data_IF_032642790258
#
_entry.id   IF_032642790258
#
_cell.length_a   1.000
_cell.length_b   1.000
_cell.length_c   1.000
_cell.angle_alpha   90.00
_cell.angle_beta   90.00
_cell.angle_gamma   90.00
#
_symmetry.space_group_name_H-M   'P 1'
#
loop_
_entity.id
_entity.type
_entity.pdbx_description
1 polymer ?
#
# COMPACT_ATOMS: atom_id res chain seq x y z
N UNK A 1 -1.83 -2.34 -16.83
CA UNK A 1 -1.24 -1.29 -17.64
C UNK A 1 0.02 -1.55 -18.05
N UNK A 2 0.03 -1.68 -19.65
CA UNK A 2 1.16 -2.10 -20.00
C UNK A 2 2.51 -1.28 -20.22
N UNK A 3 3.32 -1.27 -19.65
CA UNK A 3 5.28 -0.47 -19.93
C UNK A 3 5.70 -1.01 -20.76
N UNK A 4 6.12 0.15 -21.84
CA UNK A 4 6.92 -0.22 -22.97
C UNK A 4 8.43 0.12 -22.70
N UNK A 5 9.21 -0.55 -22.92
CA UNK A 5 10.72 0.43 -23.08
C UNK A 5 10.83 1.25 -24.34
N UNK A 6 12.22 1.78 -24.58
CA UNK A 6 12.05 3.13 -25.21
C UNK A 6 12.26 2.89 -26.81
N UNK A 7 11.72 3.96 -27.50
CA UNK A 7 11.85 3.62 -28.60
C UNK A 7 13.07 4.82 -29.45
N UNK A 8 13.94 4.22 -30.59
CA UNK A 8 14.54 5.16 -31.52
C UNK A 8 14.76 4.76 -32.85
N UNK A 9 14.09 4.86 -34.10
CA UNK A 9 14.55 4.86 -34.99
C UNK A 9 14.92 3.97 -35.73
N UNK A 10 14.43 3.32 -37.14
CA UNK A 10 14.75 2.69 -38.24
C UNK A 10 14.10 1.48 -38.50
N UNK A 11 12.72 1.28 -39.37
CA UNK A 11 12.57 0.59 -40.33
C UNK A 11 12.71 -0.56 -39.96
N UNK A 12 12.35 -1.40 -38.97
CA UNK A 12 12.17 -2.86 -38.83
C UNK A 12 11.00 -2.65 -37.53
N UNK A 13 9.80 -2.87 -38.24
CA UNK A 13 8.60 -2.93 -36.77
C UNK A 13 9.26 -4.21 -36.06
N UNK A 14 9.93 -4.48 -35.51
CA UNK A 14 10.00 -5.22 -34.07
C UNK A 14 8.94 -4.80 -33.63
N UNK A 15 7.84 -6.29 -33.97
CA UNK A 15 6.76 -5.93 -32.56
C UNK A 15 7.32 -6.35 -31.30
N UNK A 16 6.92 -5.11 -30.62
CA UNK A 16 7.68 -4.86 -28.92
C UNK A 16 7.20 -6.44 -28.45
N UNK A 17 7.85 -7.20 -27.87
CA UNK A 17 7.57 -8.27 -27.56
C UNK A 17 7.37 -7.69 -25.91
N UNK A 18 5.88 -8.11 -25.74
CA UNK A 18 5.27 -7.69 -24.33
C UNK A 18 6.30 -9.11 -23.34
N UNK A 19 6.88 -8.23 -22.18
CA UNK A 19 7.39 -8.74 -21.37
C UNK A 19 6.65 -8.55 -19.96
N UNK A 20 5.45 -7.93 -19.91
CA UNK A 20 4.74 -8.12 -18.38
C UNK A 20 3.43 -7.96 -18.97
N UNK A 21 2.79 -8.66 -17.79
CA UNK A 21 1.24 -8.48 -18.46
C UNK A 21 0.32 -8.28 -16.76
N UNK A 22 0.18 -7.42 -16.61
CA UNK A 22 -0.65 -7.01 -15.12
C UNK A 22 -2.26 -7.44 -15.18
N UNK A 23 -2.94 -8.06 -13.98
CA UNK A 23 -4.20 -8.37 -14.96
C UNK A 23 -4.62 -8.81 -12.70
N UNK A 24 -6.24 -8.36 -12.73
CA UNK A 24 -6.59 -8.60 -11.26
C UNK A 24 -6.83 -9.90 -11.31
N UNK A 25 -7.27 -10.47 -9.93
CA UNK A 25 -7.21 -11.74 -9.57
C UNK A 25 -9.03 -12.54 -10.53
N UNK A 26 -9.82 -11.54 -10.16
CA UNK A 26 -11.16 -11.32 -11.27
C UNK A 26 -10.91 -11.55 -12.70
N UNK A 27 -10.21 -11.11 -13.01
CA UNK A 27 -9.98 -11.31 -14.69
C UNK A 27 -9.28 -12.96 -14.79
N UNK A 28 -8.44 -13.58 -14.11
CA UNK A 28 -8.36 -14.73 -13.72
C UNK A 28 -9.57 -15.44 -13.55
N UNK A 29 -10.35 -15.25 -12.69
CA UNK A 29 -11.22 -16.07 -12.28
C UNK A 29 -12.37 -16.53 -13.53
N UNK A 30 -12.69 -14.86 -13.91
CA UNK A 30 -14.32 -14.93 -14.62
C UNK A 30 -13.98 -15.18 -15.92
N UNK A 31 -12.78 -14.76 -16.90
CA UNK A 31 -12.65 -14.21 -18.20
C UNK A 31 -12.02 -15.90 -18.81
N UNK A 32 -12.69 -16.54 -19.75
CA UNK A 32 -12.39 -17.49 -19.98
C UNK A 32 -11.45 -17.38 -21.53
N UNK A 33 -11.81 -16.14 -22.14
CA UNK A 33 -11.03 -15.66 -23.31
C UNK A 33 -9.81 -15.64 -22.37
N UNK A 34 -9.50 -14.81 -21.13
CA UNK A 34 -8.34 -14.47 -21.08
C UNK A 34 -7.50 -16.26 -20.56
N UNK A 35 -7.53 -16.63 -20.27
CA UNK A 35 -7.47 -17.87 -19.93
C UNK A 35 -7.05 -18.67 -21.16
N UNK A 36 -7.95 -18.82 -22.27
CA UNK A 36 -7.48 -19.50 -23.19
C UNK A 36 -6.33 -18.72 -24.19
N UNK A 37 -6.15 -17.44 -23.96
CA UNK A 37 -5.18 -16.72 -24.30
C UNK A 37 -4.01 -17.03 -23.87
N UNK A 38 -4.06 -17.09 -22.40
CA UNK A 38 -3.34 -17.69 -21.82
C UNK A 38 -2.06 -18.79 -22.30
N UNK A 39 -2.77 -19.46 -22.31
CA UNK A 39 -2.97 -21.09 -22.72
C UNK A 39 -2.10 -21.25 -24.08
N UNK A 40 -2.46 -20.13 -24.85
CA UNK A 40 -1.61 -20.28 -26.60
C UNK A 40 -0.03 -19.87 -26.45
N UNK A 41 -0.01 -18.86 -25.02
CA UNK A 41 1.45 -17.92 -24.96
C UNK A 41 1.98 -19.45 -24.18
N UNK A 42 1.41 -20.38 -23.31
CA UNK A 42 2.14 -20.57 -22.50
C UNK A 42 2.52 -22.33 -23.65
N UNK A 43 1.68 -22.81 -24.61
CA UNK A 43 2.13 -23.12 -26.11
C UNK A 43 3.03 -22.91 -26.54
N UNK A 44 2.99 -21.86 -27.11
CA UNK A 44 4.53 -21.16 -27.67
C UNK A 44 5.20 -20.69 -26.69
N UNK A 45 5.38 -21.40 -25.61
CA UNK A 45 6.75 -21.31 -24.80
C UNK A 45 6.94 -19.79 -24.58
N UNK A 46 5.74 -18.70 -24.15
CA UNK A 46 6.34 -17.04 -23.72
C UNK A 46 5.84 -17.09 -22.89
N UNK A 47 5.20 -17.67 -21.86
CA UNK A 47 5.36 -18.11 -20.30
C UNK A 47 5.93 -18.15 -19.65
N UNK A 48 6.90 -17.73 -19.04
CA UNK A 48 8.22 -17.94 -18.17
C UNK A 48 7.62 -18.01 -16.81
N UNK A 49 7.00 -16.67 -15.78
CA UNK A 49 6.89 -16.82 -14.83
C UNK A 49 5.47 -16.07 -14.12
N UNK A 50 4.32 -16.80 -13.58
CA UNK A 50 3.34 -16.08 -12.99
C UNK A 50 4.06 -15.45 -11.73
N UNK A 51 3.53 -14.31 -11.11
CA UNK A 51 3.48 -13.75 -9.79
C UNK A 51 2.68 -12.93 -9.20
N UNK A 52 1.98 -13.43 -8.01
CA UNK A 52 1.31 -12.83 -7.53
C UNK A 52 1.65 -12.03 -6.60
N UNK A 53 1.05 -11.15 -6.71
CA UNK A 53 1.49 -9.49 -5.89
C UNK A 53 0.36 -9.58 -4.34
N UNK A 54 0.81 -9.38 -3.30
CA UNK A 54 0.37 -9.47 -2.25
C UNK A 54 -0.91 -10.41 -1.87
N UNK A 55 -0.18 -11.48 -2.02
CA UNK A 55 -0.44 -12.61 -2.02
C UNK A 55 -0.79 -13.42 -0.42
N UNK A 56 -0.60 -11.83 0.74
CA UNK A 56 -1.15 -12.48 1.81
C UNK A 56 -3.34 -12.10 1.56
N UNK A 57 -3.62 -11.89 0.47
CA UNK A 57 -5.24 -11.51 0.45
C UNK A 57 -5.87 -12.72 0.18
N UNK A 58 -5.18 -13.81 -0.03
CA UNK A 58 -5.54 -15.50 0.05
C UNK A 58 -6.11 -16.05 1.00
N UNK A 59 -5.45 -15.97 2.02
CA UNK A 59 -5.51 -16.58 3.57
C UNK A 59 -6.85 -15.53 4.16
N UNK A 60 -7.67 -16.11 4.55
CA UNK A 60 -8.70 -15.68 5.39
C UNK A 60 -7.80 -14.99 6.44
N UNK A 61 -6.98 -15.22 7.05
CA UNK A 61 -6.47 -14.96 8.34
C UNK A 61 -5.48 -13.54 8.01
N UNK A 62 -5.60 -13.17 6.25
CA UNK A 62 -4.65 -12.01 5.80
C UNK A 62 -5.51 -11.05 6.26
N UNK A 63 -5.49 -9.96 6.39
CA UNK A 63 -5.73 -8.37 6.74
C UNK A 63 -6.41 -7.76 5.81
N UNK A 64 -6.75 -8.33 4.69
CA UNK A 64 -6.92 -7.99 3.39
C UNK A 64 -7.66 -9.26 2.79
N UNK A 65 -7.87 -10.08 2.98
CA UNK A 65 -8.95 -10.73 2.28
C UNK A 65 -9.55 -11.18 1.07
N UNK A 66 -9.45 -11.59 -0.02
CA UNK A 66 -10.27 -11.40 -0.95
C UNK A 66 -10.70 -12.63 -1.69
N UNK A 67 -11.66 -12.96 -1.66
CA UNK A 67 -12.37 -14.05 -2.38
C UNK A 67 -11.75 -14.71 -3.77
N UNK A 68 -11.78 -13.76 -3.94
CA UNK A 68 -11.13 -13.64 -6.03
C UNK A 68 -9.95 -14.33 -6.24
N UNK A 69 -8.65 -14.17 -4.99
CA UNK A 69 -7.70 -14.73 -5.42
C UNK A 69 -7.14 -15.97 -4.38
N UNK A 70 -8.49 -16.86 -3.90
CA UNK A 70 -8.54 -18.09 -3.70
C UNK A 70 -8.63 -18.80 -5.18
N UNK A 71 -9.00 -18.17 -6.28
CA UNK A 71 -9.10 -19.17 -7.90
C UNK A 71 -8.01 -18.58 -8.41
N UNK A 72 -6.26 -18.18 -7.68
CA UNK A 72 -5.36 -18.25 -8.71
C UNK A 72 -4.83 -19.17 -8.62
N UNK A 73 -5.18 -20.32 -7.60
CA UNK A 73 -4.81 -21.73 -7.63
C UNK A 73 -5.30 -22.49 -9.16
N UNK A 74 -5.92 -22.43 -10.20
CA UNK A 74 -6.24 -22.39 -11.21
C UNK A 74 -4.94 -22.28 -12.19
N UNK A 75 -3.88 -21.28 -11.97
CA UNK A 75 -2.70 -20.39 -12.84
C UNK A 75 -1.72 -21.62 -12.30
N UNK A 76 -2.02 -22.40 -11.13
CA UNK A 76 -0.42 -23.61 -10.97
C UNK A 76 -0.89 -24.84 -11.49
N UNK A 77 -2.35 -25.07 -11.41
CA UNK A 77 -2.65 -26.07 -12.01
C UNK A 77 -3.23 -26.49 -13.20
N UNK A 78 -3.27 -25.17 -14.00
CA UNK A 78 -3.06 -25.45 -15.68
C UNK A 78 -2.00 -25.48 -16.30
N UNK A 79 -0.87 -23.99 -15.34
CA UNK A 79 0.74 -24.23 -15.99
C UNK A 79 1.56 -24.90 -14.86
N UNK A 80 1.50 -25.71 -14.77
CA UNK A 80 2.39 -26.71 -13.44
C UNK A 80 4.11 -26.54 -13.68
N UNK A 81 4.21 -26.24 -14.73
CA UNK A 81 5.95 -26.73 -15.46
C UNK A 81 6.35 -24.65 -15.13
N UNK A 82 5.02 -23.83 -15.08
CA UNK A 82 5.36 -22.29 -14.54
C UNK A 82 5.77 -21.91 -13.19
N UNK A 83 7.21 -21.47 -12.67
CA UNK A 83 7.31 -21.00 -11.81
C UNK A 83 6.12 -20.03 -11.25
N UNK A 84 6.07 -20.31 -9.92
CA UNK A 84 5.34 -19.01 -9.40
C UNK A 84 5.46 -17.99 -7.87
N UNK A 85 5.68 -16.96 -8.30
CA UNK A 85 6.43 -15.97 -7.30
C UNK A 85 5.59 -15.57 -6.42
N UNK A 86 5.21 -15.76 -5.43
CA UNK A 86 4.18 -15.09 -4.66
C UNK A 86 4.80 -14.06 -3.49
N UNK A 87 4.37 -12.71 -3.94
CA UNK A 87 5.05 -11.76 -2.89
C UNK A 87 4.29 -11.30 -1.69
N UNK A 88 4.78 -10.84 -0.75
CA UNK A 88 4.08 -9.60 0.69
C UNK A 88 4.98 -8.82 1.25
N UNK A 89 4.76 -8.27 2.18
CA UNK A 89 5.36 -7.34 2.99
C UNK A 89 4.88 -8.04 4.32
N UNK A 90 4.14 -8.28 4.40
CA UNK A 90 2.94 -8.82 5.46
C UNK A 90 2.50 -9.88 5.97
N UNK A 91 3.19 -10.81 6.02
CA UNK A 91 2.55 -12.26 6.08
C UNK A 91 3.00 -13.06 7.71
N UNK A 92 2.52 -13.61 8.45
CA UNK A 92 2.38 -14.75 9.63
C UNK A 92 2.93 -15.77 9.11
N UNK A 93 3.28 -16.72 9.91
CA UNK A 93 3.70 -18.26 9.80
C UNK A 93 2.39 -18.90 9.43
N UNK A 94 1.43 -18.29 10.23
CA UNK A 94 0.06 -19.41 9.75
C UNK A 94 0.26 -18.56 8.36
N UNK A 95 -0.28 -17.36 7.92
CA UNK A 95 -0.82 -16.58 6.39
C UNK A 95 0.00 -17.54 5.17
N UNK A 96 1.82 -17.95 5.83
CA UNK A 96 1.99 -18.57 4.68
C UNK A 96 1.94 -20.01 4.66
N UNK A 97 1.66 -20.84 5.49
CA UNK A 97 0.95 -21.93 5.69
C UNK A 97 -0.10 -22.23 4.96
N UNK A 98 -0.97 -21.14 4.91
CA UNK A 98 -2.56 -20.86 4.35
C UNK A 98 -2.06 -20.54 2.80
N UNK A 99 -1.28 -19.93 2.60
CA UNK A 99 -1.17 -19.45 1.33
C UNK A 99 -0.33 -20.25 0.17
N UNK A 100 0.36 -21.33 1.05
CA UNK A 100 1.28 -22.34 0.58
C UNK A 100 0.36 -23.80 0.35
N UNK A 101 -0.80 -23.68 1.16
CA UNK A 101 -2.34 -24.62 0.83
C UNK A 101 -2.69 -24.28 -0.26
N UNK A 102 -3.01 -23.38 -0.08
CA UNK A 102 -4.42 -22.61 -1.03
C UNK A 102 -4.17 -22.29 -2.37
N UNK A 103 -2.75 -22.11 -3.10
CA UNK A 103 -2.05 -22.48 -4.10
C UNK A 103 -1.26 -23.42 -4.44
N UNK A 104 -1.87 -24.65 -4.02
CA UNK A 104 -0.54 -25.76 -4.09
C UNK A 104 0.60 -25.84 -4.15
N UNK A 105 1.18 -25.32 -3.29
CA UNK A 105 2.85 -24.73 -3.79
C UNK A 105 3.35 -25.18 -2.10
N UNK A 106 3.17 -26.34 -2.03
CA UNK A 106 3.71 -26.89 -0.49
C UNK A 106 5.17 -27.15 -0.32
N UNK A 107 5.67 -27.16 -1.43
CA UNK A 107 7.42 -26.95 -1.40
C UNK A 107 8.05 -26.09 -1.51
N UNK A 108 6.98 -25.08 -1.55
CA UNK A 108 7.57 -23.47 -1.84
C UNK A 108 8.90 -23.11 -1.13
N UNK A 109 9.60 -22.23 -1.64
CA UNK A 109 10.82 -22.00 -1.02
C UNK A 109 10.59 -20.57 -0.41
N UNK A 110 10.16 -20.22 1.02
CA UNK A 110 10.14 -19.12 1.61
C UNK A 110 11.73 -18.40 1.68
N UNK A 111 11.62 -17.50 1.53
CA UNK A 111 12.64 -15.88 1.23
C UNK A 111 11.48 -14.90 2.54
N UNK A 112 11.75 -14.88 3.62
CA UNK A 112 11.97 -13.68 4.75
C UNK A 112 13.13 -12.80 5.51
N UNK A 113 12.41 -11.65 5.04
CA UNK A 113 13.49 -10.62 5.44
C UNK A 113 12.74 -9.85 7.22
N UNK A 114 13.96 -9.74 7.70
CA UNK A 114 13.33 -8.60 9.00
C UNK A 114 12.23 -7.19 8.98
N UNK A 115 11.72 -7.49 9.97
CA UNK A 115 10.20 -6.36 9.56
C UNK A 115 10.80 -5.12 10.48
N UNK A 116 12.08 -5.36 10.93
CA UNK A 116 12.78 -4.39 11.96
C UNK A 116 13.18 -3.09 11.20
N UNK A 117 12.87 -1.73 11.61
CA UNK A 117 12.97 -0.51 10.82
C UNK A 117 13.40 0.19 11.94
N UNK A 118 15.13 0.34 12.48
CA UNK A 118 15.68 1.13 13.65
C UNK A 118 15.68 2.26 13.57
N UNK A 119 15.22 2.94 12.20
CA UNK A 119 15.04 4.14 12.18
C UNK A 119 14.17 5.17 12.08
N UNK A 120 12.99 4.16 12.66
CA UNK A 120 11.25 4.52 12.72
C UNK A 120 11.42 4.44 14.43
N UNK A 121 10.73 5.71 15.09
CA UNK A 121 10.78 5.93 16.38
C UNK A 121 9.02 5.94 16.62
N UNK A 122 8.64 4.72 17.58
CA UNK A 122 7.13 4.36 17.66
C UNK A 122 6.30 5.33 18.95
N UNK A 123 5.84 6.01 19.01
CA UNK A 123 4.70 6.85 20.33
C UNK A 123 3.71 6.77 20.24
N UNK A 124 3.05 5.98 21.44
CA UNK A 124 1.83 6.20 21.89
C UNK A 124 1.47 7.18 22.78
N UNK A 125 0.37 8.41 22.65
CA UNK A 125 0.27 9.28 23.02
C UNK A 125 -1.65 8.84 23.43
N UNK A 126 -1.85 9.27 24.94
CA UNK A 126 -3.60 9.00 25.14
C UNK A 126 -4.14 10.60 24.21
N UNK A 127 -5.13 9.70 23.58
CA UNK A 127 -6.15 11.28 22.35
C UNK A 127 -7.33 11.59 23.29
N UNK A 128 -6.99 13.24 23.37
CA UNK A 128 -7.50 13.75 24.47
C UNK A 128 -8.94 13.94 23.78
N UNK A 129 -10.13 14.14 24.79
CA UNK A 129 -11.36 14.10 24.36
C UNK A 129 -12.09 15.09 23.74
N UNK A 130 -11.53 16.65 23.61
CA UNK A 130 -11.86 17.50 22.94
C UNK A 130 -10.96 17.85 21.42
N UNK A 131 -11.61 17.58 20.23
CA UNK A 131 -11.16 17.81 19.21
C UNK A 131 -10.18 19.08 19.25
N UNK A 132 -10.43 20.29 19.38
CA UNK A 132 -9.09 21.37 19.16
C UNK A 132 -8.01 21.04 20.41
N UNK A 133 -8.09 20.07 21.26
CA UNK A 133 -7.42 19.55 22.24
C UNK A 133 -6.09 18.52 21.45
N UNK A 134 -6.80 17.40 20.58
CA UNK A 134 -5.96 16.68 19.76
C UNK A 134 -5.28 17.67 18.68
N UNK A 135 -6.13 18.51 17.87
CA UNK A 135 -5.74 19.65 17.10
C UNK A 135 -4.39 20.02 17.87
N UNK A 136 -4.33 20.38 19.22
CA UNK A 136 -3.07 21.33 19.93
C UNK A 136 -1.77 19.95 19.75
N UNK A 137 -1.79 18.63 20.54
CA UNK A 137 -0.75 17.54 20.73
C UNK A 137 -0.71 17.38 19.13
N UNK A 138 -1.51 17.31 18.05
CA UNK A 138 -1.19 17.01 16.55
C UNK A 138 -0.18 18.21 16.14
N UNK A 139 -0.41 19.22 15.91
CA UNK A 139 0.13 20.53 16.05
C UNK A 139 1.31 20.80 16.76
N UNK A 140 1.70 20.78 17.80
CA UNK A 140 2.31 20.37 18.78
C UNK A 140 3.63 19.69 18.40
N UNK A 141 3.24 18.15 18.24
CA UNK A 141 4.37 17.59 17.59
C UNK A 141 5.34 17.55 16.45
N UNK A 142 3.95 17.97 14.93
CA UNK A 142 4.54 18.58 13.95
C UNK A 142 5.41 19.48 13.90
N UNK A 143 5.32 20.41 14.81
CA UNK A 143 6.32 21.72 15.09
C UNK A 143 7.08 21.48 15.96
N UNK A 144 7.87 20.34 16.39
CA UNK A 144 9.10 19.81 16.47
C UNK A 144 9.82 19.49 15.51
N UNK A 145 9.09 19.34 14.67
CA UNK A 145 9.92 19.30 13.40
C UNK A 145 10.19 19.74 12.18
N UNK A 146 11.46 19.73 11.76
CA UNK A 146 11.96 20.65 10.84
C UNK A 146 10.56 21.15 9.80
N UNK A 147 10.76 22.43 9.49
CA UNK A 147 9.63 23.11 8.54
C UNK A 147 9.07 22.21 7.20
N UNK A 148 10.43 21.39 6.50
CA UNK A 148 10.51 20.48 5.02
C UNK A 148 9.77 19.16 5.16
N UNK A 149 9.66 18.65 6.99
CA UNK A 149 9.57 17.53 7.44
C UNK A 149 8.22 16.87 6.75
N UNK A 150 8.14 16.41 5.66
CA UNK A 150 6.81 16.14 5.04
C UNK A 150 5.86 15.00 5.85
N UNK A 151 4.58 14.34 6.16
CA UNK A 151 4.25 13.54 6.67
C UNK A 151 2.85 12.94 6.10
N UNK A 152 2.33 12.45 6.98
CA UNK A 152 0.96 11.69 6.53
C UNK A 152 0.31 11.46 7.91
N UNK A 153 -1.06 12.08 8.09
CA UNK A 153 -2.39 11.82 8.95
C UNK A 153 -2.74 10.75 8.42
N UNK A 154 -3.24 9.58 9.08
CA UNK A 154 -4.75 8.88 9.10
C UNK A 154 -5.34 9.00 10.20
N UNK A 155 -7.06 9.01 9.68
CA UNK A 155 -8.07 8.76 9.91
C UNK A 155 -8.98 8.00 9.72
N UNK A 156 -9.83 7.80 10.64
CA UNK A 156 -10.86 6.76 10.18
C UNK A 156 -11.82 7.00 9.10
N UNK A 157 -12.36 8.35 9.40
CA UNK A 157 -13.79 8.84 8.17
C UNK A 157 -13.14 9.81 7.61
N UNK A 158 -13.80 9.96 6.29
CA UNK A 158 -13.50 10.88 5.09
C UNK A 158 -13.70 12.73 5.89
N UNK A 159 -14.87 12.61 7.22
CA UNK A 159 -15.50 14.07 8.13
C UNK A 159 -13.92 14.01 8.75
N UNK A 160 -13.71 13.34 9.49
CA UNK A 160 -12.16 13.47 10.50
C UNK A 160 -10.79 14.20 9.53
N UNK A 161 -10.77 13.34 8.55
CA UNK A 161 -9.59 13.98 7.91
C UNK A 161 -10.07 15.35 7.07
N UNK A 162 -11.26 15.82 7.30
CA UNK A 162 -11.65 16.81 6.33
C UNK A 162 -11.71 17.81 7.65
N UNK A 163 -12.22 17.59 8.72
CA UNK A 163 -12.14 18.38 10.00
C UNK A 163 -10.45 18.31 10.33
N UNK A 164 -9.70 17.31 10.35
CA UNK A 164 -8.12 17.72 10.95
C UNK A 164 -7.16 18.50 9.53
N UNK A 165 -7.73 18.31 8.57
CA UNK A 165 -7.14 19.34 7.34
C UNK A 165 -7.25 20.25 7.63
N UNK A 166 -8.61 20.76 8.11
CA UNK A 166 -8.90 22.26 8.41
C UNK A 166 -8.25 22.89 9.05
N UNK A 167 -8.59 21.80 10.63
CA UNK A 167 -7.55 22.38 12.05
C UNK A 167 -6.17 22.36 11.82
N UNK A 168 -5.45 21.95 11.18
CA UNK A 168 -3.99 21.72 11.33
C UNK A 168 -3.52 22.97 9.70
N UNK A 169 -4.67 23.59 8.90
CA UNK A 169 -4.01 24.74 8.19
C UNK A 169 -4.83 26.16 9.03
N UNK A 170 -5.58 26.19 9.93
CA UNK A 170 -5.79 26.83 11.15
C UNK A 170 -4.64 26.82 12.24
N UNK A 171 -3.64 26.33 11.91
CA UNK A 171 -2.74 26.65 13.22
C UNK A 171 -1.19 26.50 11.99
N UNK A 172 -1.28 26.86 11.06
CA UNK A 172 -0.44 27.04 10.42
C UNK A 172 0.62 25.71 9.59
N UNK A 173 -0.15 24.77 9.59
CA UNK A 173 0.19 23.88 8.90
C UNK A 173 0.04 23.28 7.86
N UNK A 174 0.65 23.77 6.62
CA UNK A 174 -0.04 23.03 5.12
C UNK A 174 -0.25 22.19 5.07
N UNK A 175 -1.29 21.60 4.88
CA UNK A 175 -2.26 20.38 4.92
C UNK A 175 -3.68 19.93 3.41
N UNK A 176 -3.16 18.90 3.02
CA UNK A 176 -4.07 18.70 1.87
C UNK A 176 -4.93 17.46 2.43
N UNK A 177 -6.15 17.32 2.15
CA UNK A 177 -7.38 16.28 2.61
C UNK A 177 -7.17 15.48 1.46
N UNK A 178 -7.15 14.08 1.92
CA UNK A 178 -7.12 12.84 0.42
C UNK A 178 -8.16 12.22 1.24
N UNK A 179 -8.88 11.56 -0.32
CA UNK A 179 -9.77 9.85 0.04
C UNK A 179 -10.14 9.37 -1.39
N UNK A 180 -10.89 8.46 -1.09
CA UNK A 180 -11.07 7.54 -2.92
C UNK A 180 -11.88 8.39 -3.23
N UNK A 181 -12.83 9.19 -2.80
CA UNK A 181 -14.03 9.70 -3.98
C UNK A 181 -13.32 11.14 -4.65
N UNK A 182 -12.23 11.47 -4.07
CA UNK A 182 -11.19 12.40 -4.82
C UNK A 182 -11.56 11.78 -6.53
N UNK A 183 -11.52 12.57 -7.65
CA UNK A 183 -11.70 12.34 -9.13
C UNK A 183 -9.66 12.28 -9.13
N UNK A 184 -9.56 11.76 -10.44
CA UNK A 184 -8.23 11.43 -11.45
C UNK A 184 -7.09 12.67 -10.69
N UNK A 185 -7.64 14.12 -11.49
CA UNK A 185 -7.25 14.88 -11.42
C UNK A 185 -6.78 15.66 -10.07
N UNK A 186 -8.06 15.24 -9.27
CA UNK A 186 -7.66 16.03 -7.81
C UNK A 186 -6.80 14.97 -6.65
N UNK A 187 -6.86 13.95 -7.29
CA UNK A 187 -5.49 12.72 -6.83
C UNK A 187 -4.55 13.38 -7.32
N UNK A 188 -4.24 13.22 -8.25
CA UNK A 188 -2.64 13.78 -8.71
C UNK A 188 -1.85 15.08 -8.46
N UNK A 189 -2.77 16.18 -8.44
CA UNK A 189 -2.91 17.52 -7.70
C UNK A 189 -2.52 17.53 -6.47
N UNK A 190 -2.86 16.72 -5.40
CA UNK A 190 -2.42 16.87 -4.23
C UNK A 190 -1.37 16.26 -3.89
N UNK A 191 -1.08 15.16 -4.75
CA UNK A 191 -0.10 14.27 -4.85
C UNK A 191 1.31 15.04 -5.40
N UNK A 192 1.06 15.50 -6.79
CA UNK A 192 2.20 16.61 -6.70
C UNK A 192 2.81 17.94 -5.66
N UNK A 193 1.71 18.28 -5.41
CA UNK A 193 1.85 19.57 -4.34
C UNK A 193 2.18 18.52 -3.16
N UNK A 194 2.15 17.41 -2.48
CA UNK A 194 2.90 16.88 -1.20
C UNK A 194 4.30 16.58 -1.85
N UNK A 195 4.73 15.93 -3.31
CA UNK A 195 5.64 15.88 -3.15
C UNK A 195 6.99 16.78 -3.57
N UNK A 196 6.13 17.70 -4.39
CA UNK A 196 7.01 19.25 -4.45
C UNK A 196 7.42 19.76 -3.13
N UNK A 197 6.60 19.88 -2.20
CA UNK A 197 6.37 20.34 -0.92
C UNK A 197 5.87 21.34 -0.53
N UNK A 198 4.75 21.82 -1.72
CA UNK A 198 4.03 22.86 -1.29
C UNK A 198 3.23 22.56 0.02
N UNK A 199 2.71 21.43 -0.36
CA UNK A 199 2.21 20.72 0.94
C UNK A 199 3.03 19.91 2.08
N UNK A 200 2.79 20.22 3.12
CA UNK A 200 3.73 19.62 4.36
C UNK A 200 2.71 18.32 4.62
N UNK A 201 1.73 18.25 5.13
CA UNK A 201 1.22 17.00 5.58
C UNK A 201 0.02 16.50 4.55
N UNK A 202 -0.30 15.27 4.07
CA UNK A 202 -1.53 15.00 3.38
C UNK A 202 -2.55 14.18 4.54
N UNK A 203 -3.23 14.66 5.04
CA UNK A 203 -4.57 13.94 5.73
C UNK A 203 -5.58 12.67 5.30
N UNK A 204 -5.47 11.73 5.42
CA UNK A 204 -6.42 11.18 4.61
C UNK A 204 -6.95 9.60 5.44
N UNK A 205 -7.60 8.63 4.48
CA UNK A 205 -8.33 7.57 4.96
C UNK A 205 -7.17 6.73 4.53
N UNK A 206 -7.22 5.57 4.90
CA UNK A 206 -6.63 4.12 4.25
C UNK A 206 -6.43 4.28 2.97
N UNK A 207 -7.18 4.76 2.23
CA UNK A 207 -6.83 5.12 0.41
C UNK A 207 -5.60 5.69 0.01
N UNK A 208 -5.24 6.55 0.98
CA UNK A 208 -4.19 6.97 0.67
C UNK A 208 -2.78 6.22 1.36
N UNK A 209 -2.88 5.01 0.20
CA UNK A 209 -1.54 4.18 0.57
C UNK A 209 -1.02 3.31 -0.65
N UNK A 210 -1.63 3.17 -1.49
CA UNK A 210 -1.53 2.58 -2.97
C UNK A 210 -0.99 3.33 -3.81
N UNK A 211 0.45 3.23 -4.12
CA UNK A 211 1.04 3.78 -4.84
C UNK A 211 1.72 5.08 -5.21
N UNK A 212 1.67 5.35 -3.71
CA UNK A 212 2.66 6.65 -2.69
C UNK A 212 4.17 6.08 -2.40
N UNK A 213 5.07 6.54 -3.24
CA UNK A 213 6.25 6.79 -3.38
C UNK A 213 7.07 8.05 -3.03
N UNK A 214 7.05 8.44 -1.87
CA UNK A 214 7.87 9.42 -1.41
C UNK A 214 8.73 9.07 -0.28
N UNK A 215 9.97 9.21 -0.07
CA UNK A 215 11.20 8.31 0.31
C UNK A 215 11.03 8.70 1.62
N UNK A 216 11.14 10.63 1.82
CA UNK A 216 11.71 11.19 2.86
C UNK A 216 10.64 11.61 3.75
N UNK A 217 9.36 10.57 3.64
CA UNK A 217 8.49 11.06 4.79
C UNK A 217 8.75 10.91 6.50
N UNK A 218 8.89 12.06 6.94
CA UNK A 218 9.65 12.16 8.34
C UNK A 218 8.46 11.95 9.58
N UNK A 219 7.32 12.01 9.21
CA UNK A 219 6.76 11.33 10.01
C UNK A 219 4.78 10.46 9.51
N UNK A 220 4.68 10.02 10.44
CA UNK A 220 3.17 9.31 10.21
C UNK A 220 2.41 9.32 11.48
N UNK A 221 1.44 9.90 11.60
CA UNK A 221 0.50 10.31 12.81
C UNK A 221 -0.83 9.10 12.11
N UNK A 222 -1.34 8.55 13.25
CA UNK A 222 -2.29 7.67 13.40
C UNK A 222 -3.53 8.34 14.69
N UNK A 223 -4.55 9.29 13.81
CA UNK A 223 -5.60 10.35 14.15
C UNK A 223 -6.38 8.92 15.17
N UNK A 224 -6.69 7.79 14.38
CA UNK A 224 -7.09 6.89 15.01
C UNK A 224 -6.75 5.29 14.91
N UNK A 225 -7.22 4.58 16.17
CA UNK A 225 -6.44 3.12 15.78
C UNK A 225 -6.46 2.44 14.39
N UNK A 226 -5.82 2.07 14.11
CA UNK A 226 -5.94 1.09 13.24
C UNK A 226 -6.82 -0.04 13.40
N UNK A 227 -7.42 -0.95 12.47
CA UNK A 227 -8.13 -1.67 12.64
C UNK A 227 -7.21 -3.14 12.99
N UNK A 228 -6.10 -3.70 12.99
CA UNK A 228 -4.97 -4.58 13.40
C UNK A 228 -3.54 -3.77 13.36
N UNK A 229 -2.47 -4.42 14.11
CA UNK A 229 -0.96 -4.52 14.16
C UNK A 229 -0.39 -4.18 12.58
N UNK A 230 -1.06 -5.12 12.00
CA UNK A 230 -0.58 -5.20 10.51
C UNK A 230 -0.85 -3.91 9.17
N UNK A 231 -2.14 -3.45 9.57
CA UNK A 231 -2.37 -2.23 9.23
C UNK A 231 -1.76 -1.12 9.85
N UNK A 232 -1.46 -1.14 10.80
CA UNK A 232 -0.48 0.11 11.51
C UNK A 232 0.80 -0.19 10.96
N UNK A 233 1.52 -1.44 10.81
CA UNK A 233 2.63 -1.68 10.41
C UNK A 233 3.44 -1.09 8.85
N UNK A 234 1.77 -1.49 8.13
CA UNK A 234 1.92 -1.34 6.83
C UNK A 234 1.94 0.29 6.49
N UNK A 235 0.97 0.73 7.50
CA UNK A 235 0.74 2.48 7.58
C UNK A 235 1.97 3.16 7.93
N UNK A 236 2.07 2.98 9.18
CA UNK A 236 3.57 3.10 9.37
C UNK A 236 5.32 3.38 8.98
N UNK A 237 5.05 2.08 8.41
CA UNK A 237 6.34 1.99 7.43
C UNK A 237 6.67 2.60 6.07
N UNK A 238 5.34 3.53 5.79
CA UNK A 238 5.72 5.08 4.83
C UNK A 238 6.77 5.46 5.22
N UNK A 239 7.03 6.10 6.72
CA UNK A 239 7.46 6.95 7.30
C UNK A 239 9.09 6.25 6.95
N UNK A 240 10.23 7.39 6.73
CA UNK A 240 11.41 7.05 5.96
C UNK A 240 12.03 5.89 5.71
N UNK A 241 11.27 5.78 4.06
CA UNK A 241 12.02 4.63 3.56
C UNK A 241 13.07 5.03 2.88
N UNK A 242 13.70 6.29 3.30
CA UNK A 242 15.23 7.26 2.59
C UNK A 242 15.96 6.52 3.72
N UNK A 243 15.82 5.53 4.92
CA UNK A 243 16.67 5.20 6.02
C UNK A 243 16.56 6.14 6.96
N UNK A 244 16.72 7.35 7.40
CA UNK A 244 16.47 8.54 8.15
C UNK A 244 15.63 8.37 9.15
N UNK A 245 15.79 8.93 9.84
CA UNK A 245 15.30 9.06 11.23
C UNK A 245 14.12 9.45 11.03
N UNK A 246 12.40 8.86 11.16
CA UNK A 246 11.47 9.27 11.05
C UNK A 246 10.39 9.00 12.13
N UNK A 247 9.25 9.56 12.53
CA UNK A 247 8.67 9.35 13.54
C UNK A 247 7.26 8.86 13.76
N UNK A 248 6.55 7.71 14.04
CA UNK A 248 5.39 7.35 14.11
C UNK A 248 4.42 7.53 15.33
N UNK A 249 3.45 8.84 15.15
CA UNK A 249 2.73 8.55 16.41
C UNK A 249 1.36 8.20 16.36
N UNK A 250 0.88 7.19 17.57
CA UNK A 250 -0.47 6.81 17.54
C UNK A 250 -1.38 6.95 18.68
N UNK A 251 -2.15 8.05 18.49
CA UNK A 251 -3.67 8.65 19.25
C UNK A 251 -4.22 7.69 19.43
N UNK A 252 -4.54 6.99 20.88
CA UNK A 252 -5.09 6.08 21.13
C UNK A 252 -5.97 6.52 22.32
N UNK A 253 -7.26 6.11 22.16
CA UNK A 253 -8.93 6.24 23.30
C UNK A 253 -9.60 5.13 23.19
N UNK A 254 -9.93 4.33 24.26
CA UNK A 254 -10.70 3.46 24.30
C UNK A 254 -11.66 3.08 23.06
N UNK A 255 -12.32 4.27 23.10
CA UNK A 255 -13.92 4.82 22.42
C UNK A 255 -13.26 3.88 20.90
N UNK A 256 -12.10 4.09 20.24
CA UNK A 256 -11.84 4.14 18.90
C UNK A 256 -11.41 2.39 18.70
N UNK A 257 -11.43 1.69 19.73
CA UNK A 257 -11.31 -0.06 19.71
C UNK A 257 -12.81 -0.43 19.01
N UNK A 258 -12.94 -0.36 17.71
CA UNK A 258 -14.10 -0.97 16.98
C UNK A 258 -13.83 -2.53 17.05
#
# INVERSE_FOLDING_TARGET
KTLHGPSKGGQAALEAALRFLYVTPERVAKSKLFMSSLEKIHAAKNLSLMVVDEVHCVSQWGHSFRQDYQHLIILKRQFPSVPLLALTATATPQVVQDVQKTLEVPNSIVFKSHCNRPHLFYQVAAKPKQPDDVLQVMAGFIKQLDKTAAGIVYCLSKKDAQAVCAGLNAKDIPSAFYHADLDGADRQQVHHQWSSGAVRVVVATIAFGMGIHKDDVRFVIHHTLPKSPDNYYQESGRAGRDGRPAYCLLLYRPSDVV
#
